data_IF_037014626851
#
_entry.id   IF_037014626851
#
_cell.length_a   1.000
_cell.length_b   1.000
_cell.length_c   1.000
_cell.angle_alpha   90.00
_cell.angle_beta   90.00
_cell.angle_gamma   90.00
#
_symmetry.space_group_name_H-M   'P 1'
#
loop_
_entity.id
_entity.type
_entity.pdbx_description
1 polymer ?
#
# COMPACT_ATOMS: atom_id res chain seq x y z
N UNK A 1 18.29 -9.08 11.24
CA UNK A 1 17.57 -10.04 10.80
C UNK A 1 16.07 -10.46 11.36
N UNK A 2 14.80 -10.62 10.71
CA UNK A 2 13.78 -10.85 11.57
C UNK A 2 14.11 -12.29 12.66
N UNK A 3 14.73 -12.79 12.52
CA UNK A 3 15.11 -14.06 13.61
C UNK A 3 15.56 -13.56 15.04
N UNK A 4 16.34 -12.41 14.73
CA UNK A 4 16.55 -11.55 16.05
C UNK A 4 15.96 -10.97 16.30
N UNK A 5 14.89 -10.15 15.63
CA UNK A 5 13.95 -8.92 16.66
C UNK A 5 12.88 -10.39 16.96
N UNK A 6 12.13 -11.47 17.15
CA UNK A 6 11.91 -12.70 17.46
C UNK A 6 12.67 -13.18 18.60
N UNK A 7 13.88 -13.54 18.39
CA UNK A 7 14.85 -13.97 19.60
C UNK A 7 14.92 -12.76 20.87
N UNK A 8 14.85 -11.48 20.59
CA UNK A 8 15.11 -10.40 21.47
C UNK A 8 13.77 -9.84 21.65
N UNK A 9 12.40 -10.53 21.43
CA UNK A 9 11.27 -9.49 21.68
C UNK A 9 11.12 -9.20 23.25
N UNK A 10 11.19 -9.51 23.95
CA UNK A 10 10.92 -9.00 25.24
C UNK A 10 11.61 -7.91 25.65
N UNK A 11 12.75 -7.66 25.08
CA UNK A 11 13.89 -6.98 25.59
C UNK A 11 13.76 -5.35 24.65
N UNK A 12 13.57 -6.32 23.39
CA UNK A 12 12.88 -4.70 22.50
C UNK A 12 11.72 -4.35 22.50
N UNK A 13 10.66 -5.06 23.11
CA UNK A 13 9.41 -4.66 23.64
C UNK A 13 9.69 -3.86 24.79
N UNK A 14 10.50 -3.76 25.56
CA UNK A 14 10.77 -3.21 27.00
C UNK A 14 11.81 -2.02 26.34
N UNK A 15 12.51 -1.55 25.33
CA UNK A 15 12.97 -0.63 25.31
C UNK A 15 12.65 0.43 24.60
N UNK A 16 11.90 -0.29 23.37
CA UNK A 16 11.27 0.70 22.09
C UNK A 16 9.77 0.27 21.60
N UNK A 17 9.25 -0.18 22.62
CA UNK A 17 7.72 -0.93 22.41
C UNK A 17 6.99 -1.85 21.24
N UNK A 18 5.69 -1.82 21.47
CA UNK A 18 5.22 -2.74 20.63
C UNK A 18 5.38 -2.82 19.25
N UNK A 19 5.27 -1.27 18.99
CA UNK A 19 4.93 -0.18 17.44
C UNK A 19 6.36 -1.01 17.05
N UNK A 20 7.98 -0.12 17.61
CA UNK A 20 9.01 -0.61 16.73
C UNK A 20 9.04 -1.99 16.42
N UNK A 21 8.72 -2.91 17.14
CA UNK A 21 8.16 -4.64 16.77
C UNK A 21 7.94 -5.14 15.68
N UNK A 22 6.35 -4.16 15.23
CA UNK A 22 5.30 -4.37 14.43
C UNK A 22 6.09 -3.79 13.55
N UNK A 23 6.74 -2.74 13.34
CA UNK A 23 7.75 -1.60 12.21
C UNK A 23 8.57 -2.64 11.23
N UNK A 24 9.16 -3.35 12.40
CA UNK A 24 10.23 -4.14 11.92
C UNK A 24 10.15 -5.11 11.36
N UNK A 25 9.26 -6.09 11.70
CA UNK A 25 8.36 -7.11 11.14
C UNK A 25 7.83 -6.78 9.72
N UNK A 26 7.58 -5.60 10.01
CA UNK A 26 6.88 -5.01 8.37
C UNK A 26 7.64 -5.05 7.79
N UNK A 27 8.94 -4.49 8.12
CA UNK A 27 9.96 -4.35 6.82
C UNK A 27 10.58 -5.48 6.72
N UNK A 28 10.92 -6.59 7.22
CA UNK A 28 11.12 -7.61 6.99
C UNK A 28 10.26 -8.59 5.79
N UNK A 29 9.26 -8.40 6.21
CA UNK A 29 8.44 -9.08 5.30
C UNK A 29 7.65 -8.17 3.65
N UNK A 30 7.84 -6.98 3.72
CA UNK A 30 8.12 -6.33 2.67
C UNK A 30 8.92 -6.23 1.72
N UNK A 31 10.27 -6.76 2.37
CA UNK A 31 11.16 -7.11 1.65
C UNK A 31 11.31 -8.53 0.64
N UNK A 32 10.49 -9.16 1.53
CA UNK A 32 9.95 -10.45 0.56
C UNK A 32 8.84 -10.54 -0.42
N UNK A 33 7.97 -9.59 -0.01
CA UNK A 33 7.24 -9.28 -1.07
C UNK A 33 7.61 -8.59 -2.18
N UNK A 34 8.32 -7.47 -2.02
CA UNK A 34 9.06 -7.02 -3.36
C UNK A 34 9.72 -8.27 -4.13
N UNK A 35 10.58 -9.34 -3.52
CA UNK A 35 10.78 -9.99 -4.21
C UNK A 35 9.75 -10.87 -4.94
N UNK A 36 9.09 -11.26 -4.15
CA UNK A 36 7.57 -11.95 -5.25
C UNK A 36 6.47 -10.89 -6.09
N UNK A 37 6.71 -10.07 -5.42
CA UNK A 37 6.39 -9.20 -6.64
C UNK A 37 6.79 -9.21 -8.16
N UNK A 38 8.40 -8.93 -7.89
CA UNK A 38 9.09 -8.55 -8.75
C UNK A 38 9.50 -10.32 -9.93
N UNK A 39 9.08 -11.30 -9.22
CA UNK A 39 9.33 -12.50 -9.43
C UNK A 39 8.24 -12.96 -10.33
N UNK A 40 6.45 -12.71 -9.67
CA UNK A 40 5.58 -12.61 -10.61
C UNK A 40 5.13 -11.69 -11.60
N UNK A 41 5.77 -10.63 -11.64
CA UNK A 41 6.03 -10.07 -12.75
C UNK A 41 6.35 -10.50 -13.94
N UNK A 42 8.10 -10.83 -13.68
CA UNK A 42 8.42 -11.82 -14.87
C UNK A 42 8.09 -13.00 -15.29
N UNK A 43 7.69 -13.45 -14.87
CA UNK A 43 6.62 -14.65 -15.02
C UNK A 43 5.41 -14.81 -15.65
N UNK A 44 5.07 -13.42 -15.77
CA UNK A 44 3.23 -12.90 -16.17
C UNK A 44 2.10 -13.73 -15.13
N UNK A 45 2.54 -13.78 -13.79
CA UNK A 45 1.41 -14.03 -12.91
C UNK A 45 0.90 -13.03 -12.08
N UNK A 46 0.32 -12.07 -13.13
CA UNK A 46 -0.18 -11.14 -13.00
C UNK A 46 -0.96 -10.89 -10.98
N UNK A 47 -1.70 -12.06 -11.55
CA UNK A 47 -3.05 -12.13 -9.67
C UNK A 47 -2.31 -12.40 -8.82
N UNK A 48 -0.70 -12.96 -8.80
CA UNK A 48 -0.02 -13.04 -7.80
C UNK A 48 0.84 -11.64 -7.33
N UNK A 49 0.92 -10.76 -8.46
CA UNK A 49 1.51 -9.67 -8.10
C UNK A 49 0.14 -8.87 -7.11
N UNK A 50 -1.38 -8.59 -8.13
CA UNK A 50 -2.23 -7.80 -7.66
C UNK A 50 -2.36 -8.26 -5.94
N UNK A 51 -2.31 -9.75 -5.50
CA UNK A 51 -2.44 -10.25 -4.07
C UNK A 51 -1.36 -9.79 -2.85
N UNK A 52 -0.03 -9.74 -3.69
CA UNK A 52 0.92 -8.95 -2.82
C UNK A 52 1.05 -7.93 -2.67
N UNK A 53 0.55 -6.85 -3.48
CA UNK A 53 -0.08 -5.61 -3.68
C UNK A 53 -1.32 -5.32 -2.04
N UNK A 54 -1.99 -5.96 -2.18
CA UNK A 54 -3.18 -6.29 -1.31
C UNK A 54 -2.60 -6.68 0.14
N UNK A 55 -1.47 -8.14 0.10
CA UNK A 55 -0.95 -8.09 1.59
C UNK A 55 0.05 -7.07 1.69
N UNK A 56 0.76 -6.53 0.86
CA UNK A 56 1.40 -5.10 1.73
C UNK A 56 0.29 -4.21 2.02
N UNK A 57 -0.46 -3.87 1.45
CA UNK A 57 -1.95 -2.47 2.67
C UNK A 57 -1.95 -3.25 3.57
N UNK A 58 -2.43 -4.18 3.53
CA UNK A 58 -2.90 -5.01 5.12
C UNK A 58 -1.42 -5.25 5.86
N UNK A 59 -0.33 -5.50 5.66
CA UNK A 59 0.88 -5.11 6.41
C UNK A 59 1.13 -3.59 7.32
N UNK A 60 0.48 -3.02 6.17
CA UNK A 60 0.87 -1.25 6.52
C UNK A 60 -0.32 -0.85 7.08
N UNK A 61 -1.18 -1.47 7.34
CA UNK A 61 -2.25 -1.34 8.42
C UNK A 61 -2.26 -1.57 9.58
N UNK A 62 -1.95 -3.34 9.11
CA UNK A 62 -2.10 -3.52 10.93
C UNK A 62 -0.61 -3.40 11.63
N UNK A 63 0.57 -3.88 10.84
CA UNK A 63 2.04 -3.91 11.77
C UNK A 63 2.66 -2.15 11.62
N UNK A 64 2.47 -1.78 10.02
CA UNK A 64 3.36 -0.32 10.02
C UNK A 64 2.23 0.75 10.48
N UNK A 65 1.09 0.53 10.56
CA UNK A 65 -0.19 1.72 11.19
C UNK A 65 0.38 2.75 10.86
N UNK A 66 0.53 3.11 9.43
CA UNK A 66 0.43 4.49 8.89
C UNK A 66 -0.70 4.66 7.97
N UNK A 67 -1.50 4.43 8.28
CA UNK A 67 -2.95 4.26 7.68
C UNK A 67 -3.71 5.13 8.26
N UNK A 68 -3.52 5.59 9.24
CA UNK A 68 -4.25 6.39 10.17
C UNK A 68 -3.48 7.17 11.45
N UNK A 69 -3.55 8.09 12.25
CA UNK A 69 -3.73 9.09 13.09
C UNK A 69 -3.82 8.64 14.15
N UNK A 70 -3.63 8.63 16.08
CA UNK A 70 -4.45 9.12 17.06
C UNK A 70 -4.68 9.98 17.73
N UNK A 71 -4.10 10.87 17.19
CA UNK A 71 -4.22 12.42 17.24
C UNK A 71 -4.77 13.04 16.84
N UNK A 72 -5.95 12.33 16.27
CA UNK A 72 -7.07 13.52 15.76
C UNK A 72 -8.43 12.21 14.87
N UNK A 73 -8.62 11.45 15.97
CA UNK A 73 -9.67 10.06 15.11
C UNK A 73 -10.75 10.50 14.70
N UNK A 74 -10.88 12.03 14.70
CA UNK A 74 -12.07 12.20 13.68
C UNK A 74 -11.53 12.34 11.94
N UNK A 75 -10.30 12.80 12.07
CA UNK A 75 -9.53 12.66 10.51
C UNK A 75 -9.31 11.71 9.98
N UNK A 76 -10.04 10.47 9.28
CA UNK A 76 -9.19 8.93 9.41
C UNK A 76 -9.69 8.67 7.39
N UNK A 77 -9.21 10.07 6.45
CA UNK A 77 -9.33 9.98 5.26
C UNK A 77 -8.62 9.03 4.13
N UNK A 78 -7.26 8.58 4.87
CA UNK A 78 -7.24 7.32 4.18
C UNK A 78 -7.32 6.27 4.14
N UNK A 79 -7.79 6.05 5.32
CA UNK A 79 -9.11 4.98 5.98
C UNK A 79 -10.15 4.61 5.23
N UNK A 80 -10.45 5.96 5.29
CA UNK A 80 -12.09 5.80 4.04
C UNK A 80 -11.64 5.49 2.91
N UNK A 81 -10.87 6.39 2.25
CA UNK A 81 -10.14 5.86 1.26
C UNK A 81 -9.95 4.27 0.83
N UNK A 82 -9.34 3.93 1.50
CA UNK A 82 -8.85 2.45 1.00
C UNK A 82 -10.30 1.35 1.48
N UNK A 83 -11.32 1.95 2.35
CA UNK A 83 -12.28 0.89 2.68
C UNK A 83 -13.56 1.16 1.47
N UNK A 84 -13.29 2.41 0.66
CA UNK A 84 -14.69 2.46 -0.56
C UNK A 84 -14.17 1.89 -1.33
N UNK A 85 -12.38 1.94 -1.50
CA UNK A 85 -11.77 1.29 -2.76
C UNK A 85 -11.79 -0.09 -2.63
N UNK A 86 -11.56 -0.90 -1.60
CA UNK A 86 -11.91 -2.19 -0.75
C UNK A 86 -12.82 -2.92 -0.87
N UNK A 87 -14.21 -2.20 -1.11
CA UNK A 87 -15.65 -2.33 -1.65
C UNK A 87 -15.74 -2.13 -2.89
N UNK A 88 -14.89 -1.27 -3.66
CA UNK A 88 -15.33 -1.34 -5.04
C UNK A 88 -14.99 -2.65 -5.70
N UNK A 89 -13.31 -3.00 -5.01
CA UNK A 89 -12.84 -3.78 -5.77
C UNK A 89 -13.14 -5.76 -5.36
N UNK A 90 -14.29 -5.38 -4.11
CA UNK A 90 -14.50 -6.72 -3.85
C UNK A 90 -15.97 -6.70 -4.93
N UNK A 91 -16.45 -5.89 -5.18
CA UNK A 91 -17.62 -5.93 -5.60
C UNK A 91 -17.41 -6.09 -7.30
N UNK A 92 -16.08 -5.84 -7.70
CA UNK A 92 -16.12 -6.31 -9.35
C UNK A 92 -14.64 -7.73 -9.28
N UNK A 93 -14.87 -8.02 -8.24
CA UNK A 93 -13.55 -9.15 -8.16
C UNK A 93 -12.11 -9.09 -9.21
N UNK A 94 -11.94 -7.67 -9.22
CA UNK A 94 -10.50 -7.43 -9.99
C UNK A 94 -9.84 -6.15 -9.42
N UNK A 95 -8.64 -6.50 -9.05
CA UNK A 95 -7.85 -5.20 -8.53
C UNK A 95 -7.89 -4.97 -7.61
N UNK A 96 -6.54 -4.14 -6.96
CA UNK A 96 -5.96 -4.17 -5.50
C UNK A 96 -5.61 -3.03 -5.08
N UNK A 97 -5.43 -2.62 -3.79
CA UNK A 97 -5.33 -1.29 -3.31
C UNK A 97 -4.33 -1.39 -2.03
N UNK A 98 -3.73 -0.08 -1.76
CA UNK A 98 -2.65 0.03 -0.46
C UNK A 98 -2.95 1.31 -0.31
N UNK A 99 -2.16 1.65 0.87
CA UNK A 99 -1.68 3.17 1.49
C UNK A 99 -0.39 3.44 0.72
N UNK A 100 -0.23 4.57 -0.21
CA UNK A 100 1.08 4.97 -1.00
C UNK A 100 2.10 5.86 0.03
N UNK A 101 3.51 5.59 -0.15
CA UNK A 101 3.85 6.53 0.48
C UNK A 101 4.19 6.36 1.97
N UNK A 102 4.47 7.58 2.61
CA UNK A 102 4.61 7.58 4.37
C UNK A 102 3.35 7.29 4.83
N UNK A 103 2.08 7.25 4.08
CA UNK A 103 1.02 6.66 4.89
C UNK A 103 0.22 8.36 5.91
N UNK A 104 -0.52 8.16 6.96
CA UNK A 104 -0.95 9.45 7.69
C UNK A 104 -1.74 10.06 7.01
N UNK A 105 -1.20 11.20 5.91
CA UNK A 105 -1.94 11.99 5.71
C UNK A 105 -1.91 11.92 3.64
N UNK A 106 -1.13 10.65 3.63
CA UNK A 106 -1.12 10.96 2.05
C UNK A 106 -1.76 10.61 1.37
N UNK A 107 -1.85 9.49 0.18
CA UNK A 107 -2.60 8.75 -0.98
C UNK A 107 -2.72 7.66 -0.55
N UNK A 108 -3.52 6.67 -0.90
CA UNK A 108 -3.91 5.59 -2.02
C UNK A 108 -3.28 5.43 -3.08
N UNK A 109 -2.90 4.19 -3.42
CA UNK A 109 -2.90 3.65 -5.05
C UNK A 109 -3.37 2.59 -4.74
N UNK A 110 -4.90 2.01 -5.76
CA UNK A 110 -5.25 1.41 -6.87
C UNK A 110 -5.06 0.94 -7.70
N UNK A 111 -4.78 -0.70 -7.48
CA UNK A 111 -3.89 -0.82 -9.41
C UNK A 111 -5.58 -1.61 -10.04
N UNK A 112 -6.40 -1.29 -10.65
CA UNK A 112 -7.50 -1.86 -11.58
C UNK A 112 -6.93 -1.53 -12.98
N UNK A 113 -7.89 -2.93 -13.57
CA UNK A 113 -8.69 -3.12 -15.20
C UNK A 113 -8.42 -1.37 -15.60
N UNK A 114 -7.99 -1.33 -16.87
CA UNK A 114 -8.65 0.18 -17.58
C UNK A 114 -9.93 -0.13 -17.71
N UNK A 115 -10.72 -1.08 -18.31
CA UNK A 115 -12.02 -0.88 -17.95
C UNK A 115 -12.88 -0.34 -16.83
N UNK A 116 -12.46 -0.60 -15.81
CA UNK A 116 -12.97 0.05 -14.45
C UNK A 116 -12.30 1.46 -14.35
N UNK A 117 -11.03 2.03 -14.46
CA UNK A 117 -10.58 3.24 -14.28
C UNK A 117 -11.86 4.45 -14.15
N UNK A 118 -12.75 4.85 -15.19
CA UNK A 118 -13.26 5.49 -15.53
C UNK A 118 -14.81 5.82 -14.07
N UNK A 119 -15.08 4.14 -14.20
CA UNK A 119 -15.99 3.92 -12.98
C UNK A 119 -15.60 4.37 -11.29
N UNK A 120 -14.58 3.66 -11.16
CA UNK A 120 -13.71 4.30 -10.15
C UNK A 120 -13.39 5.58 -9.58
N UNK A 121 -13.01 6.41 -11.02
CA UNK A 121 -13.06 7.62 -10.58
C UNK A 121 -14.40 8.67 -10.28
N UNK A 122 -15.13 8.24 -10.93
CA UNK A 122 -16.95 8.56 -10.60
C UNK A 122 -16.93 8.60 -9.37
N UNK A 123 -16.75 7.15 -9.48
CA UNK A 123 -17.31 6.26 -7.22
C UNK A 123 -16.75 7.15 -6.46
N UNK A 124 -15.21 7.25 -6.65
CA UNK A 124 -14.38 8.11 -5.46
C UNK A 124 -15.01 9.45 -5.49
N UNK A 125 -14.93 10.18 -6.58
CA UNK A 125 -15.45 11.59 -6.70
C UNK A 125 -16.39 11.86 -5.95
N UNK A 126 -17.64 11.21 -6.10
CA UNK A 126 -18.82 10.97 -5.62
C UNK A 126 -18.46 11.16 -4.03
N UNK A 127 -17.95 10.14 -3.44
CA UNK A 127 -17.77 9.68 -2.33
C UNK A 127 -16.97 11.05 -1.53
N UNK A 128 -15.87 11.09 -2.32
CA UNK A 128 -14.57 12.07 -1.42
C UNK A 128 -14.17 13.52 -2.32
N UNK A 129 -15.28 13.83 -2.88
CA UNK A 129 -15.22 15.56 -3.72
C UNK A 129 -14.72 15.25 -5.21
N UNK A 130 -15.21 15.75 -6.18
CA UNK A 130 -13.84 16.02 -7.12
C UNK A 130 -12.57 16.20 -7.21
N UNK A 131 -11.84 15.77 -8.12
CA UNK A 131 -10.29 15.56 -7.91
C UNK A 131 -9.66 15.36 -7.12
N UNK A 132 -10.10 13.93 -6.75
CA UNK A 132 -9.87 13.25 -5.16
C UNK A 132 -8.95 12.42 -5.88
N UNK A 133 -9.07 11.45 -7.44
CA UNK A 133 -8.38 10.18 -8.43
C UNK A 133 -7.82 10.99 -9.27
N UNK A 134 -6.83 10.39 -9.27
CA UNK A 134 -5.58 10.72 -10.95
C UNK A 134 -5.48 9.08 -11.04
N UNK A 135 -5.66 8.85 -12.47
CA UNK A 135 -5.09 8.25 -13.41
C UNK A 135 -4.00 8.61 -13.50
N UNK A 136 -3.13 7.61 -13.55
CA UNK A 136 -1.51 7.72 -13.82
C UNK A 136 -0.86 6.51 -14.31
N UNK A 137 -0.09 6.75 -15.56
CA UNK A 137 0.60 5.35 -15.93
C UNK A 137 2.34 5.38 -14.74
N UNK A 138 2.63 4.29 -14.66
CA UNK A 138 4.05 3.64 -14.54
C UNK A 138 4.74 3.99 -15.53
N UNK A 139 5.73 4.80 -15.41
CA UNK A 139 6.80 5.37 -15.95
C UNK A 139 7.68 4.47 -16.14
N UNK A 140 7.91 3.63 -17.63
CA UNK A 140 8.98 2.94 -17.99
C UNK A 140 10.11 2.62 -17.78
N UNK A 141 10.70 3.56 -17.32
CA UNK A 141 12.15 4.07 -16.81
C UNK A 141 12.58 3.98 -15.32
N UNK A 142 13.52 3.53 -14.86
CA UNK A 142 13.76 3.38 -13.30
C UNK A 142 14.43 5.09 -13.31
N UNK A 143 15.69 4.97 -12.10
CA UNK A 143 15.64 6.01 -11.79
C UNK A 143 17.19 6.98 -12.95
N UNK A 144 16.86 7.53 -13.92
CA UNK A 144 17.73 8.18 -14.71
C UNK A 144 18.48 9.44 -14.44
N UNK A 145 19.59 9.69 -15.43
CA UNK A 145 20.29 11.01 -14.98
C UNK A 145 19.20 11.76 -16.05
N UNK A 146 18.90 13.35 -15.70
CA UNK A 146 18.22 14.03 -16.69
C UNK A 146 19.41 14.41 -17.73
N UNK A 147 20.34 14.86 -17.34
CA UNK A 147 21.42 15.14 -18.45
C UNK A 147 21.73 14.37 -19.50
N UNK A 148 21.66 13.16 -19.48
CA UNK A 148 21.70 12.26 -20.81
C UNK A 148 20.44 12.59 -21.92
N UNK A 149 19.53 13.11 -21.75
CA UNK A 149 17.84 13.76 -22.08
C UNK A 149 18.15 15.09 -22.21
N UNK A 150 19.13 15.73 -22.16
CA UNK A 150 18.82 17.80 -22.46
C UNK A 150 20.11 17.54 -23.45
#
# INVERSE_FOLDING_TARGET
>A
SEEKVIQHLPEIRKFAGDRAVLRALHFFEENKRVEAEVAALKEGRFNDFLENITASGNSSWKWLQNCFTTSNNAEQGITVALALTELFIAQKQRGACRVHGGGFAGVIMAMLPNDLVEEYTKYMEKCLGEGCAYNMSIRPYGAICVSDYL
#
